data_IF_876620732074
#
_entry.id   IF_876620732074
#
_cell.length_a   1.000
_cell.length_b   1.000
_cell.length_c   1.000
_cell.angle_alpha   90.00
_cell.angle_beta   90.00
_cell.angle_gamma   90.00
#
_symmetry.space_group_name_H-M   'P 1'
#
loop_
_entity.id
_entity.type
_entity.pdbx_description
1 polymer ?
#
# COMPACT_ATOMS: atom_id res chain seq x y z
N UNK A 1 7.25 24.72 13.79
CA UNK A 1 7.51 23.47 14.08
C UNK A 1 6.30 23.08 14.72
N UNK A 2 6.20 23.47 16.19
CA UNK A 2 5.26 22.80 17.07
C UNK A 2 3.98 22.82 16.23
N UNK A 3 2.99 23.79 15.95
CA UNK A 3 1.97 23.62 15.08
C UNK A 3 1.66 22.31 14.21
N UNK A 4 3.18 22.54 13.26
CA UNK A 4 3.35 20.98 12.35
C UNK A 4 3.08 19.99 12.96
N UNK A 5 4.05 20.03 14.14
CA UNK A 5 3.79 18.40 14.57
C UNK A 5 2.67 18.33 15.37
N UNK A 6 1.48 19.03 16.42
CA UNK A 6 0.04 19.21 16.64
C UNK A 6 -0.51 18.52 15.48
N UNK A 7 -0.78 19.01 13.85
CA UNK A 7 -1.25 18.88 12.73
C UNK A 7 -0.99 16.92 12.32
N UNK A 8 0.46 16.87 12.35
CA UNK A 8 0.47 15.71 12.44
C UNK A 8 0.45 14.64 13.11
N UNK A 9 0.11 14.82 14.75
CA UNK A 9 -0.28 14.25 15.71
C UNK A 9 -1.94 14.15 15.56
N UNK A 10 -2.59 15.28 15.01
CA UNK A 10 -3.87 14.75 15.09
C UNK A 10 -4.07 13.88 13.68
N UNK A 11 -3.48 14.40 12.77
CA UNK A 11 -3.64 13.05 11.77
C UNK A 11 -3.43 11.98 12.22
N UNK A 12 -2.14 10.96 13.07
CA UNK A 12 -2.08 10.09 13.72
C UNK A 12 -3.53 9.65 14.00
N UNK A 13 -3.77 10.37 15.27
CA UNK A 13 -5.04 10.12 16.33
C UNK A 13 -6.23 9.55 15.39
N UNK A 14 -6.29 10.66 14.58
CA UNK A 14 -7.66 10.39 13.41
C UNK A 14 -7.48 9.26 12.48
N UNK A 15 -6.34 8.99 11.70
CA UNK A 15 -6.15 8.47 10.62
C UNK A 15 -5.22 7.60 10.73
N UNK A 16 -4.40 7.08 11.83
CA UNK A 16 -3.11 6.14 11.80
C UNK A 16 -2.51 4.61 11.66
N UNK A 17 -3.76 4.45 11.29
CA UNK A 17 -4.14 3.13 10.86
C UNK A 17 -3.25 2.94 9.78
N UNK A 18 -2.94 2.01 9.08
CA UNK A 18 -1.94 1.79 8.05
C UNK A 18 -2.34 1.06 6.94
N UNK A 19 -2.42 1.01 5.48
CA UNK A 19 -3.53 0.24 5.36
C UNK A 19 -3.36 -1.72 4.75
N UNK A 20 -1.97 -1.56 5.17
CA UNK A 20 -1.80 -3.26 5.81
C UNK A 20 -2.05 -2.99 7.13
N UNK A 21 -2.47 -2.53 8.25
CA UNK A 21 -3.05 -3.02 9.25
C UNK A 21 -4.11 -2.60 8.91
N UNK A 22 -5.03 -2.40 7.96
CA UNK A 22 -6.64 -2.51 7.56
C UNK A 22 -6.78 -4.07 6.79
N UNK A 23 -5.52 -4.13 5.84
CA UNK A 23 -5.58 -5.55 5.44
C UNK A 23 -5.46 -6.77 6.22
N UNK A 24 -4.99 -6.73 7.08
CA UNK A 24 -5.31 -7.67 8.78
C UNK A 24 -3.15 -7.98 8.59
N UNK A 25 -2.34 -7.75 7.49
CA UNK A 25 -1.39 -8.36 7.31
C UNK A 25 -0.06 -7.07 8.41
N UNK A 26 0.60 -7.87 9.21
CA UNK A 26 1.84 -7.81 10.28
C UNK A 26 3.06 -7.58 9.26
N UNK A 27 3.71 -6.30 8.63
CA UNK A 27 4.63 -5.96 7.63
C UNK A 27 5.63 -6.27 8.52
N UNK A 28 6.03 -5.85 9.73
CA UNK A 28 7.27 -6.40 10.90
C UNK A 28 7.87 -7.56 10.60
N UNK A 29 7.24 -8.67 10.80
CA UNK A 29 7.58 -10.07 10.30
C UNK A 29 8.65 -10.33 9.45
N UNK A 30 8.13 -9.13 8.24
CA UNK A 30 8.89 -9.37 6.96
C UNK A 30 9.14 -11.10 6.51
N UNK A 31 7.75 -11.63 6.24
CA UNK A 31 7.54 -12.77 5.78
C UNK A 31 6.73 -12.80 4.32
N UNK A 32 7.04 -13.67 3.91
CA UNK A 32 6.36 -13.59 2.18
C UNK A 32 4.94 -13.29 1.98
N UNK A 33 3.51 -14.03 3.15
CA UNK A 33 2.45 -13.91 2.79
C UNK A 33 2.23 -12.53 3.03
N UNK A 34 2.39 -11.81 4.15
CA UNK A 34 2.36 -10.70 4.67
C UNK A 34 2.54 -9.48 2.88
N UNK A 35 3.41 -9.79 2.72
CA UNK A 35 4.38 -8.66 1.43
C UNK A 35 3.10 -9.43 0.28
N UNK A 36 2.52 -10.36 -0.35
CA UNK A 36 2.70 -11.05 -1.10
C UNK A 36 0.81 -10.17 -1.06
N UNK A 37 0.48 -10.16 0.03
CA UNK A 37 -0.66 -9.51 0.39
C UNK A 37 -1.00 -7.98 0.43
N UNK A 38 0.09 -7.45 0.52
CA UNK A 38 0.62 -6.18 0.69
C UNK A 38 0.10 -6.05 -1.53
N UNK A 39 1.15 -6.57 -2.00
CA UNK A 39 1.41 -6.82 -3.33
C UNK A 39 0.00 -6.57 -4.13
N UNK A 40 -1.03 -7.82 -3.89
CA UNK A 40 -1.84 -7.72 -3.84
C UNK A 40 -3.12 -6.45 -4.21
N UNK A 41 -2.59 -5.64 -3.14
CA UNK A 41 -3.43 -4.26 -2.63
C UNK A 41 -3.08 -3.47 -3.62
N UNK A 42 -2.08 -3.45 -3.61
CA UNK A 42 -1.07 -2.28 -4.93
C UNK A 42 -1.74 -2.74 -6.02
N UNK A 43 -1.82 -3.82 -6.48
CA UNK A 43 -2.54 -4.44 -7.77
C UNK A 43 -3.89 -4.03 -7.84
N UNK A 44 -4.78 -4.18 -7.03
CA UNK A 44 -6.03 -3.91 -6.75
C UNK A 44 -6.67 -1.96 -6.67
N UNK A 45 -5.23 -1.57 -6.27
CA UNK A 45 -5.51 0.05 -6.13
C UNK A 45 -4.91 0.75 -7.55
N UNK A 46 -4.51 -0.46 -8.11
CA UNK A 46 -3.71 0.61 -9.39
C UNK A 46 -4.47 0.84 -10.52
N UNK A 47 -6.26 0.44 -10.32
CA UNK A 47 -7.30 0.39 -11.29
C UNK A 47 -7.83 1.76 -10.88
N UNK A 48 -8.24 2.17 -11.80
CA UNK A 48 -9.78 3.62 -11.53
C UNK A 48 -10.76 3.05 -11.27
N UNK A 49 -10.85 3.00 -9.67
CA UNK A 49 -11.55 1.89 -8.69
C UNK A 49 -11.51 3.02 -7.43
N UNK A 50 -12.36 3.26 -6.72
CA UNK A 50 -12.85 3.63 -5.11
C UNK A 50 -11.50 2.63 -4.45
N UNK A 51 -11.07 3.24 -3.52
CA UNK A 51 -10.11 2.41 -2.72
C UNK A 51 -10.19 1.68 -1.26
N UNK A 52 -11.64 1.91 -1.33
CA UNK A 52 -12.33 1.01 -0.29
C UNK A 52 -12.96 -0.14 -0.88
N UNK A 53 -13.31 -0.07 -2.03
CA UNK A 53 -13.36 -1.54 -3.41
C UNK A 53 -12.03 -2.06 -3.18
N UNK A 54 -11.07 -1.71 -3.82
CA UNK A 54 -9.61 -2.19 -3.68
C UNK A 54 -9.73 -2.93 -2.75
N UNK A 55 -9.70 -2.19 -1.26
CA UNK A 55 -9.25 -2.98 -0.18
C UNK A 55 -10.14 -4.18 -0.06
N UNK A 56 -11.56 -3.85 -0.11
CA UNK A 56 -12.39 -4.90 0.31
C UNK A 56 -12.03 -6.31 -1.11
N UNK A 57 -11.53 -5.98 -1.90
CA UNK A 57 -11.21 -6.92 -3.09
C UNK A 57 -9.76 -7.63 -2.37
N UNK A 58 -9.38 -7.32 -1.87
CA UNK A 58 -7.73 -7.69 -1.56
C UNK A 58 -8.22 -8.42 -0.09
N UNK A 59 -9.13 -8.00 0.71
CA UNK A 59 -9.33 -8.86 1.93
C UNK A 59 -9.93 -9.94 1.22
N UNK A 60 -11.16 -10.33 0.43
CA UNK A 60 -12.14 -11.20 -0.06
C UNK A 60 -10.41 -12.06 -0.63
N UNK A 61 -9.75 -11.68 -1.44
CA UNK A 61 -8.35 -12.29 -1.52
C UNK A 61 -8.01 -13.86 -0.92
N UNK A 62 -7.72 -12.67 0.55
CA UNK A 62 -7.45 -13.69 1.57
C UNK A 62 -8.57 -14.32 2.56
N UNK A 63 -9.55 -13.56 2.39
CA UNK A 63 -10.91 -14.43 3.02
C UNK A 63 -10.95 -16.15 2.18
N UNK A 64 -10.83 -15.53 0.89
CA UNK A 64 -10.61 -17.28 -0.09
C UNK A 64 -9.22 -18.27 -0.38
N UNK A 65 -8.44 -17.52 0.65
CA UNK A 65 -7.38 -18.58 1.24
C UNK A 65 -6.03 -18.05 0.15
N UNK A 66 -6.16 -17.10 -0.64
CA UNK A 66 -4.96 -16.70 -1.06
C UNK A 66 -4.12 -15.90 -0.55
N UNK A 67 -3.34 -16.40 0.17
CA UNK A 67 -2.60 -15.70 0.72
C UNK A 67 -1.35 -15.67 0.79
N UNK A 68 -0.89 -16.70 -0.41
CA UNK A 68 0.16 -16.78 -0.77
C UNK A 68 0.61 -16.83 -2.36
N UNK A 69 1.71 -17.18 -3.29
CA UNK A 69 1.30 -17.40 -4.63
C UNK A 69 1.14 -18.22 -5.03
N UNK A 70 1.46 -19.41 -4.36
CA UNK A 70 1.34 -20.90 -4.60
C UNK A 70 -0.50 -21.42 -4.58
N UNK A 71 -0.92 -20.47 -3.20
CA UNK A 71 -2.22 -20.42 -2.83
C UNK A 71 -3.10 -20.19 -4.00
N UNK A 72 -2.70 -18.60 -4.52
CA UNK A 72 -3.30 -17.61 -5.82
C UNK A 72 -3.48 -18.79 -7.30
N UNK A 73 -2.06 -19.62 -7.19
CA UNK A 73 -1.44 -20.00 -8.49
C UNK A 73 -2.79 -21.45 -8.68
N UNK A 74 -3.20 -21.77 -7.55
CA UNK A 74 -4.10 -23.09 -7.50
C UNK A 74 -6.05 -22.82 -7.68
N UNK A 75 -6.06 -21.51 -7.50
CA UNK A 75 -7.38 -20.84 -8.12
C UNK A 75 -6.98 -20.61 -9.46
N UNK A 76 -8.34 -20.84 -9.77
CA UNK A 76 -9.05 -20.38 -11.87
C UNK A 76 -9.37 -19.20 -11.71
N UNK A 77 -9.50 -18.80 -13.05
CA UNK A 77 -9.67 -17.62 -12.95
C UNK A 77 -10.99 -17.10 -13.04
N UNK A 78 -11.78 -18.15 -12.86
CA UNK A 78 -13.64 -17.93 -12.29
C UNK A 78 -13.65 -18.27 -11.12
N UNK A 79 -13.19 -18.69 -10.32
CA UNK A 79 -13.34 -17.91 -8.50
C UNK A 79 -12.07 -17.28 -8.47
N UNK A 80 -11.32 -16.52 -9.06
CA UNK A 80 -10.76 -15.26 -9.13
C UNK A 80 -11.42 -14.28 -8.97
N UNK A 81 -12.36 -14.06 -10.59
CA UNK A 81 -13.25 -13.44 -10.94
C UNK A 81 -14.57 -13.16 -10.03
N UNK A 82 -15.29 -14.55 -9.61
CA UNK A 82 -16.72 -14.38 -8.73
C UNK A 82 -15.98 -14.11 -7.49
N UNK A 83 -14.76 -14.29 -6.63
CA UNK A 83 -14.46 -14.01 -5.54
C UNK A 83 -14.55 -11.87 -5.32
N UNK A 84 -13.65 -11.51 -6.41
CA UNK A 84 -13.63 -10.04 -6.84
C UNK A 84 -15.31 -9.38 -6.84
N UNK A 85 -15.67 -10.55 -7.45
CA UNK A 85 -16.95 -9.47 -8.05
C UNK A 85 -17.96 -9.43 -6.81
N UNK A 86 -17.82 -10.29 -5.91
CA UNK A 86 -18.80 -10.31 -4.59
C UNK A 86 -18.20 -9.67 -3.63
N UNK A 87 -17.04 -9.08 -3.91
CA UNK A 87 -16.49 -8.23 -3.02
C UNK A 87 -16.63 -6.62 -3.89
N UNK A 88 -17.31 -6.42 -4.81
CA UNK A 88 -18.20 -5.07 -5.09
C UNK A 88 -17.22 -4.49 -6.35
N UNK A 89 -15.72 -5.87 -6.93
CA UNK A 89 -14.92 -5.28 -7.45
C UNK A 89 -15.28 -5.50 -8.84
N UNK A 90 -16.64 -5.62 -9.49
CA UNK A 90 -17.45 -6.29 -10.54
C UNK A 90 -16.88 -5.71 -11.32
N UNK A 91 -16.73 -4.20 -11.44
CA UNK A 91 -16.49 -3.68 -13.15
C UNK A 91 -14.94 -4.19 -13.84
N UNK A 92 -14.45 -4.69 -13.03
CA UNK A 92 -12.57 -4.69 -13.39
C UNK A 92 -12.62 -6.35 -13.10
N UNK A 93 -13.30 -7.14 -12.66
CA UNK A 93 -12.93 -8.24 -11.70
C UNK A 93 -12.26 -9.35 -12.80
N UNK A 94 -12.85 -9.68 -14.09
CA UNK A 94 -12.59 -10.42 -15.02
C UNK A 94 -11.16 -10.22 -15.73
N UNK A 95 -10.68 -8.48 -16.12
CA UNK A 95 -9.37 -8.23 -16.45
C UNK A 95 -8.76 -8.29 -14.94
N UNK A 96 -8.75 -8.01 -13.75
CA UNK A 96 -7.70 -8.08 -13.01
C UNK A 96 -7.96 -9.76 -12.50
N UNK A 97 -8.44 -10.77 -12.53
CA UNK A 97 -8.73 -11.92 -12.53
C UNK A 97 -7.14 -12.53 -13.43
N UNK A 98 -7.25 -12.22 -14.48
CA UNK A 98 -6.17 -12.36 -15.81
C UNK A 98 -4.94 -11.18 -15.15
N UNK A 99 -4.82 -10.11 -14.79
CA UNK A 99 -3.52 -9.53 -13.76
C UNK A 99 -3.28 -10.44 -12.86
N UNK A 100 -4.05 -10.93 -12.19
CA UNK A 100 -3.50 -12.06 -10.87
C UNK A 100 -2.86 -13.19 -11.03
N UNK A 101 -3.21 -13.58 -12.29
CA UNK A 101 -2.53 -14.54 -12.94
C UNK A 101 -0.52 -13.97 -13.34
N UNK A 102 -1.12 -12.93 -13.83
CA UNK A 102 0.47 -12.59 -14.74
C UNK A 102 1.31 -12.30 -13.71
N UNK A 103 0.68 -11.30 -13.05
CA UNK A 103 1.81 -10.78 -11.90
C UNK A 103 2.14 -12.42 -10.83
N UNK A 104 1.80 -13.31 -10.82
CA UNK A 104 2.14 -14.06 -9.85
C UNK A 104 2.93 -15.31 -10.46
N UNK A 105 2.99 -15.64 -11.93
CA UNK A 105 3.61 -16.24 -12.40
C UNK A 105 4.96 -15.29 -12.41
N UNK A 106 4.75 -14.54 -12.83
CA UNK A 106 6.09 -13.61 -12.50
C UNK A 106 6.98 -13.37 -11.16
N UNK A 107 6.08 -13.40 -10.46
CA UNK A 107 6.64 -13.40 -8.92
C UNK A 107 7.12 -14.95 -8.36
N UNK A 108 6.61 -15.86 -9.12
CA UNK A 108 6.82 -17.49 -8.99
C UNK A 108 8.39 -17.42 -9.91
N UNK A 109 8.50 -17.34 -10.87
CA UNK A 109 9.19 -17.41 -12.12
C UNK A 109 10.75 -16.53 -11.55
N UNK A 110 10.79 -15.13 -11.62
CA UNK A 110 11.68 -14.62 -11.22
C UNK A 110 12.41 -14.51 -9.55
N UNK A 111 11.39 -14.75 -8.78
CA UNK A 111 12.02 -14.05 -7.27
C UNK A 111 11.02 -15.57 -6.14
N UNK A 112 10.74 -16.39 -6.99
CA UNK A 112 10.87 -17.46 -6.23
C UNK A 112 9.51 -17.75 -5.57
N UNK A 113 8.65 -16.93 -5.86
CA UNK A 113 7.09 -15.94 -4.35
C UNK A 113 7.37 -15.39 -3.42
N UNK A 114 8.89 -14.88 -3.59
CA UNK A 114 9.22 -13.87 -2.52
C UNK A 114 9.89 -12.73 -2.15
N UNK A 115 9.00 -11.90 -2.30
CA UNK A 115 9.38 -10.19 -2.32
C UNK A 115 10.65 -9.97 -1.76
N UNK A 116 11.05 -10.74 -0.86
CA UNK A 116 12.73 -10.76 -0.56
C UNK A 116 13.60 -10.71 -1.52
N UNK A 117 13.54 -11.42 -2.22
CA UNK A 117 14.41 -11.56 -3.79
C UNK A 117 14.17 -10.33 -4.16
N UNK A 118 13.33 -9.60 -4.40
CA UNK A 118 13.04 -8.20 -4.92
C UNK A 118 13.78 -6.99 -4.51
N UNK A 119 13.46 -6.95 -3.09
CA UNK A 119 14.03 -6.10 -2.50
C UNK A 119 15.90 -6.02 -2.04
N UNK A 120 16.05 -7.90 -2.37
CA UNK A 120 17.62 -8.05 -2.25
C UNK A 120 18.23 -7.22 -3.92
N UNK A 121 17.38 -7.56 -4.77
CA UNK A 121 17.89 -7.12 -6.13
C UNK A 121 17.62 -5.73 -6.46
N UNK A 122 16.89 -4.87 -5.62
CA UNK A 122 16.98 -3.56 -5.07
C UNK A 122 18.20 -2.50 -4.59
N UNK A 123 18.75 -3.66 -3.55
CA UNK A 123 19.92 -3.39 -2.94
C UNK A 123 19.59 -1.70 -2.29
N UNK A 124 18.38 -1.49 -1.95
CA UNK A 124 18.65 -0.34 -0.96
C UNK A 124 17.78 0.81 -2.05
N UNK A 125 18.10 1.17 -3.34
CA UNK A 125 18.15 1.64 -4.57
C UNK A 125 16.38 1.76 -4.72
N UNK A 126 15.50 2.45 -4.06
CA UNK A 126 14.30 3.07 -4.17
C UNK A 126 13.85 3.30 -5.31
N UNK A 127 14.80 3.84 -6.27
CA UNK A 127 14.16 3.69 -7.83
C UNK A 127 13.99 2.40 -8.64
N UNK A 128 15.36 1.63 -8.60
CA UNK A 128 15.27 0.20 -8.47
C UNK A 128 13.93 -0.66 -8.26
N UNK A 129 13.65 -0.27 -7.06
CA UNK A 129 12.50 -1.24 -6.34
C UNK A 129 10.96 -0.79 -6.90
N UNK A 130 11.13 0.55 -7.04
CA UNK A 130 9.49 1.19 -7.99
C UNK A 130 9.98 0.82 -9.35
N UNK A 131 11.24 0.56 -10.05
CA UNK A 131 10.98 0.29 -11.47
C UNK A 131 10.22 -1.64 -11.48
N UNK A 132 11.11 -2.24 -10.49
CA UNK A 132 10.89 -3.82 -10.24
C UNK A 132 9.40 -3.81 -10.09
N UNK A 133 8.85 -3.29 -8.91
CA UNK A 133 7.72 -3.51 -8.71
C UNK A 133 6.23 -3.19 -9.70
N UNK A 134 6.51 -1.73 -10.60
CA UNK A 134 5.80 -1.25 -11.94
C UNK A 134 5.67 -2.08 -13.28
N UNK A 135 7.05 -3.60 -12.91
CA UNK A 135 6.94 -4.62 -14.57
C UNK A 135 6.56 -5.50 -14.18
N UNK A 136 5.40 -5.63 -12.39
CA UNK A 136 4.50 -6.61 -12.26
C UNK A 136 3.11 -6.07 -13.12
N UNK A 137 2.36 -7.25 -13.60
CA UNK A 137 1.59 -6.93 -14.76
C UNK A 137 0.08 -5.82 -14.01
N UNK A 138 -0.31 -4.83 -14.24
CA UNK A 138 -1.17 -4.33 -13.88
C UNK A 138 -0.80 -2.85 -12.41
N UNK A 139 0.45 -3.11 -12.60
CA UNK A 139 0.68 -2.31 -10.98
C UNK A 139 1.28 -1.13 -11.62
N UNK A 140 0.92 0.34 -11.59
CA UNK A 140 1.16 1.58 -12.27
C UNK A 140 1.59 1.88 -10.88
N UNK A 141 1.83 3.34 -11.25
CA UNK A 141 2.76 4.55 -10.24
C UNK A 141 1.59 4.61 -8.87
N UNK A 142 0.85 4.43 -8.72
CA UNK A 142 -0.08 4.24 -7.70
C UNK A 142 0.24 3.11 -6.98
N UNK A 143 0.10 2.04 -7.04
CA UNK A 143 -0.02 1.02 -6.92
C UNK A 143 1.29 0.77 -6.05
N UNK A 144 2.66 1.27 -6.92
CA UNK A 144 3.84 0.94 -6.85
C UNK A 144 4.11 1.74 -5.10
N UNK A 145 3.42 3.13 -5.09
CA UNK A 145 3.74 3.90 -4.30
C UNK A 145 3.30 3.61 -3.30
N UNK A 146 1.85 2.87 -3.18
CA UNK A 146 1.19 2.03 -1.97
C UNK A 146 2.19 1.17 -1.16
N UNK A 147 2.64 0.28 -2.02
CA UNK A 147 3.34 -1.12 -1.78
C UNK A 147 5.09 0.00 -0.82
N UNK A 148 5.64 0.59 -1.54
CA UNK A 148 6.56 1.39 -1.00
C UNK A 148 6.13 2.27 0.41
N UNK A 149 5.12 2.52 0.78
CA UNK A 149 4.85 3.36 1.50
C UNK A 149 4.51 2.54 2.81
N UNK A 150 4.04 1.43 3.09
CA UNK A 150 3.79 0.51 3.81
C UNK A 150 5.18 -0.64 3.98
N UNK A 151 5.27 -0.78 3.29
CA UNK A 151 6.83 -1.85 3.34
C UNK A 151 7.96 -1.15 3.98
N UNK A 152 8.04 0.14 4.51
CA UNK A 152 8.90 0.31 5.30
C UNK A 152 9.02 -0.04 6.71
N UNK A 153 8.32 -0.15 7.25
CA UNK A 153 7.82 -0.78 8.44
C UNK A 153 8.88 -2.47 8.34
N UNK A 154 9.07 -3.06 7.39
CA UNK A 154 9.65 -4.21 7.10
C UNK A 154 11.13 -3.80 6.18
N UNK A 155 11.06 -3.02 5.36
CA UNK A 155 12.39 -2.56 4.91
C UNK A 155 12.84 -1.07 4.86
N UNK A 156 13.50 -0.94 6.33
CA UNK A 156 13.45 0.51 6.61
C UNK A 156 14.91 1.49 5.71
N UNK A 157 15.30 0.64 5.00
CA UNK A 157 16.52 1.19 3.69
C UNK A 157 15.46 2.07 2.82
N UNK A 158 14.16 1.74 2.71
CA UNK A 158 13.37 2.88 2.16
C UNK A 158 12.68 4.21 2.68
N UNK A 159 13.16 4.16 3.90
CA UNK A 159 13.15 5.17 4.89
C UNK A 159 13.80 6.79 4.73
N UNK A 160 13.51 7.65 4.40
CA UNK A 160 12.30 8.10 4.49
C UNK A 160 11.36 8.12 3.01
N UNK A 161 9.61 7.38 2.93
CA UNK A 161 9.32 7.92 1.82
C UNK A 161 8.10 8.36 1.89
N UNK A 162 7.61 9.19 1.31
CA UNK A 162 6.32 9.39 0.94
C UNK A 162 5.79 9.68 -0.57
N UNK A 163 4.78 8.82 -0.81
CA UNK A 163 4.00 9.16 -2.45
C UNK A 163 3.41 10.44 -2.73
N UNK A 164 2.85 10.77 -3.90
CA UNK A 164 2.43 12.25 -4.35
C UNK A 164 0.96 12.15 -3.97
N UNK A 165 0.44 10.98 -3.20
CA UNK A 165 -0.79 11.05 -2.74
C UNK A 165 -0.67 11.98 -0.91
N UNK A 166 0.19 11.33 -0.18
CA UNK A 166 0.32 11.45 1.08
C UNK A 166 1.41 13.18 1.00
N UNK A 167 2.14 13.61 -0.25
CA UNK A 167 2.61 14.68 -0.08
C UNK A 167 1.84 16.22 -0.63
N UNK A 168 0.60 15.69 -1.46
CA UNK A 168 -0.20 16.53 -1.63
C UNK A 168 -1.17 16.48 -0.20
N UNK A 169 -1.62 15.46 0.49
CA UNK A 169 -1.90 15.60 1.53
C UNK A 169 -1.57 16.78 2.71
N UNK A 170 -0.35 16.57 2.72
CA UNK A 170 0.53 17.14 3.75
C UNK A 170 0.54 18.45 3.54
N UNK A 171 1.13 19.09 1.68
CA UNK A 171 0.39 20.42 1.60
C UNK A 171 -0.88 21.31 1.90
N UNK A 172 -1.43 20.57 1.53
CA UNK A 172 -3.00 20.58 2.29
C UNK A 172 -3.49 21.13 3.55
N UNK A 173 -2.66 20.24 4.19
CA UNK A 173 -2.46 20.04 5.91
C UNK A 173 -1.84 21.45 6.53
N UNK A 174 -1.02 22.31 5.34
CA UNK A 174 0.62 22.82 5.49
C UNK A 174 1.14 22.52 6.37
N UNK A 175 1.59 20.84 5.95
CA UNK A 175 2.68 20.22 6.70
C UNK A 175 3.95 20.37 5.56
N UNK A 176 5.38 20.53 5.69
CA UNK A 176 6.29 20.15 5.04
C UNK A 176 6.35 19.10 3.81
N UNK A 177 6.01 19.11 2.05
CA UNK A 177 5.99 18.53 1.55
C UNK A 177 7.48 17.79 1.05
N UNK A 178 8.63 18.31 1.64
CA UNK A 178 9.88 17.67 1.60
C UNK A 178 9.56 16.98 2.35
N UNK A 179 10.59 15.36 1.70
CA UNK A 179 10.11 13.87 2.91
C UNK A 179 10.80 14.33 3.86
N UNK A 180 12.16 14.51 3.94
CA UNK A 180 12.74 14.78 5.47
C UNK A 180 12.22 15.42 6.23
N UNK A 181 11.69 16.83 5.64
CA UNK A 181 11.07 17.91 6.70
C UNK A 181 9.86 17.15 7.34
N UNK A 182 9.07 16.46 6.73
CA UNK A 182 8.28 15.59 7.11
C UNK A 182 8.59 14.42 8.13
N UNK A 183 9.17 14.14 7.65
CA UNK A 183 9.75 12.56 8.47
C UNK A 183 9.92 13.24 9.99
N UNK A 184 10.67 14.40 10.18
CA UNK A 184 11.16 15.07 11.04
C UNK A 184 9.82 15.91 12.28
N UNK A 185 9.07 15.31 11.77
CA UNK A 185 7.30 15.54 12.41
C UNK A 185 7.01 14.64 13.69
N UNK A 186 7.86 12.92 13.38
CA UNK A 186 7.29 12.14 14.07
C UNK A 186 8.61 11.29 14.45
N UNK A 187 8.53 10.26 15.38
CA UNK A 187 9.65 9.57 15.56
C UNK A 187 9.32 8.71 14.50
N UNK A 188 10.45 8.55 14.00
CA UNK A 188 11.13 7.18 12.24
C UNK A 188 9.81 6.13 12.38
N UNK A 189 9.34 5.17 13.35
CA UNK A 189 8.50 4.32 13.61
C UNK A 189 7.43 4.40 13.15
N UNK A 190 7.18 5.99 13.48
CA UNK A 190 5.74 6.44 12.95
C UNK A 190 5.43 7.04 11.79
N UNK A 191 6.47 7.53 11.18
CA UNK A 191 6.15 7.66 9.55
C UNK A 191 5.64 6.84 9.09
N UNK A 192 5.39 5.51 8.78
CA UNK A 192 4.76 4.82 7.89
C UNK A 192 2.86 5.25 8.04
N UNK A 193 2.96 5.43 9.74
CA UNK A 193 1.53 6.19 9.79
C UNK A 193 0.80 7.10 9.99
N UNK A 194 2.41 7.80 9.57
CA UNK A 194 1.81 9.56 9.63
C UNK A 194 1.53 9.24 7.89
N UNK A 195 2.28 8.98 7.23
CA UNK A 195 2.12 8.90 5.74
C UNK A 195 0.68 8.49 5.33
N UNK A 196 0.06 6.77 6.15
CA UNK A 196 -0.74 6.68 5.42
C UNK A 196 -2.39 7.16 5.87
N UNK A 197 -1.82 7.93 6.91
CA UNK A 197 -2.58 9.51 7.54
C UNK A 197 -3.18 10.21 6.63
N UNK A 198 -2.00 10.76 6.10
CA UNK A 198 -2.18 11.82 5.22
C UNK A 198 -3.37 11.13 4.11
N UNK A 199 -2.85 10.16 3.23
CA UNK A 199 -3.55 9.57 2.17
C UNK A 199 -4.97 9.50 3.13
N UNK A 200 -5.38 8.99 3.80
CA UNK A 200 -6.99 8.18 4.40
C UNK A 200 -7.70 9.94 4.69
N UNK A 201 -6.59 10.51 5.58
CA UNK A 201 -7.18 11.98 5.19
C UNK A 201 -7.45 12.63 4.20
N UNK A 202 -6.81 12.46 3.12
CA UNK A 202 -7.47 12.66 1.91
C UNK A 202 -8.70 12.14 1.32
N UNK A 203 -8.42 10.77 1.28
CA UNK A 203 -9.90 10.19 1.41
C UNK A 203 -10.95 10.37 1.83
N UNK A 204 -11.17 10.74 3.06
CA UNK A 204 -11.78 10.77 3.90
C UNK A 204 -12.65 12.67 4.02
N UNK A 205 -11.61 13.46 3.43
CA UNK A 205 -12.04 14.82 2.93
C UNK A 205 -11.61 15.25 4.12
N UNK A 206 -11.27 15.13 5.40
CA UNK A 206 -10.87 15.21 6.78
C UNK A 206 -10.14 16.16 7.36
N UNK A 207 -9.85 17.51 6.05
CA UNK A 207 -8.83 18.17 6.57
C UNK A 207 -9.46 19.32 8.07
N UNK A 208 -10.64 19.80 7.55
CA UNK A 208 -10.86 20.39 8.65
C UNK A 208 -10.79 19.87 10.04
N UNK A 209 -11.61 18.54 10.38
CA UNK A 209 -10.92 18.21 11.36
C UNK A 209 -9.86 17.89 12.32
N UNK A 210 -9.07 17.56 11.03
CA UNK A 210 -7.86 17.17 11.56
C UNK A 210 -7.12 18.69 11.86
N UNK A 211 -7.46 19.83 11.54
CA UNK A 211 -7.13 20.71 11.74
C UNK A 211 -7.43 21.64 13.40
N UNK A 212 -8.74 20.80 13.55
CA UNK A 212 -9.40 21.58 14.67
C UNK A 212 -8.93 20.71 15.87
N UNK A 213 -8.44 19.56 15.73
CA UNK A 213 -8.09 18.37 16.59
C UNK A 213 -6.44 19.12 17.36
N UNK A 214 -5.94 20.13 15.83
CA UNK A 214 -4.58 20.12 16.39
C UNK A 214 -4.40 21.51 17.39
N UNK A 215 -5.73 21.94 17.74
CA UNK A 215 -5.74 23.64 18.05
C UNK A 215 -5.54 24.64 17.08
#
# INVERSE_FOLDING_TARGET
>A
MARQQDIAQAALRRHGRTFAAELGVRLQRNTPSPLFRLLCLSLLTSAPVQADLAMRGAQALGTAGWTTPDKLRRSSWAERAAVLNRAGYARVDEKTATQLERFNDRLLSEYGGDLRRLRGEADGDLRAARKALKQFHGIGETGAGIFLREVQAAWPEFHPFADKAALKAAEKLGLPTEVEHLAGLVEPREFPRLVAALVRTQLAKDFGAVRSAAG
#
